data_IF_566005096518
#
_entry.id   IF_566005096518
#
_cell.length_a   1.000
_cell.length_b   1.000
_cell.length_c   1.000
_cell.angle_alpha   90.00
_cell.angle_beta   90.00
_cell.angle_gamma   90.00
#
_symmetry.space_group_name_H-M   'P 1'
#
loop_
_entity.id
_entity.type
_entity.pdbx_description
1 polymer ?
#
# COMPACT_ATOMS: atom_id res chain seq x y z
N UNK A 1 -7.81 11.10 -10.14
CA UNK A 1 -8.75 11.96 -9.16
C UNK A 1 -8.19 11.54 -8.17
N UNK A 2 -7.77 12.46 -7.00
CA UNK A 2 -7.63 12.55 -5.96
C UNK A 2 -6.28 13.51 -5.95
N UNK A 3 -5.98 13.02 -4.39
CA UNK A 3 -5.16 14.14 -3.57
C UNK A 3 -3.89 13.75 -2.16
N UNK A 4 -3.74 11.70 -2.97
CA UNK A 4 -2.64 11.53 -1.63
C UNK A 4 -1.49 11.85 -1.94
N UNK A 5 -1.03 13.13 -0.79
CA UNK A 5 -0.03 13.92 -0.79
C UNK A 5 0.22 14.38 -1.56
N UNK A 6 -0.62 15.36 -2.43
CA UNK A 6 -0.52 16.29 -3.57
C UNK A 6 0.31 16.17 -4.84
N UNK A 7 0.56 17.23 -5.39
CA UNK A 7 1.14 16.67 -7.32
C UNK A 7 2.18 16.29 -7.24
N UNK A 8 3.05 16.59 -5.45
CA UNK A 8 4.41 16.44 -5.13
C UNK A 8 4.26 14.84 -4.39
N UNK A 9 3.39 14.39 -4.35
CA UNK A 9 2.80 13.28 -3.74
C UNK A 9 3.75 11.66 -3.74
N UNK A 10 3.99 11.03 -3.68
CA UNK A 10 4.29 9.96 -3.92
C UNK A 10 3.75 8.99 -5.13
N UNK A 11 2.17 9.02 -4.57
CA UNK A 11 1.48 8.30 -5.47
C UNK A 11 1.34 8.99 -6.99
N UNK A 12 0.90 10.65 -6.81
CA UNK A 12 1.33 11.33 -8.05
C UNK A 12 2.73 11.39 -9.04
N UNK A 13 3.45 11.27 -8.81
CA UNK A 13 4.92 10.84 -8.84
C UNK A 13 4.93 9.60 -9.18
N UNK A 14 4.46 8.15 -8.31
CA UNK A 14 4.63 7.17 -9.14
C UNK A 14 3.45 6.46 -10.21
N UNK A 15 2.35 6.78 -10.03
CA UNK A 15 1.32 6.98 -10.79
C UNK A 15 1.75 7.37 -11.91
N UNK A 16 2.34 8.95 -12.05
CA UNK A 16 2.73 9.49 -13.24
C UNK A 16 3.60 8.87 -14.06
N UNK A 17 4.88 8.45 -13.28
CA UNK A 17 5.48 7.59 -13.72
C UNK A 17 5.38 6.51 -14.97
N UNK A 18 4.50 5.53 -14.08
CA UNK A 18 3.89 4.23 -14.68
C UNK A 18 3.21 4.67 -15.91
N UNK A 19 2.33 5.97 -16.29
CA UNK A 19 1.46 6.53 -17.45
C UNK A 19 2.49 6.78 -18.02
N UNK A 20 3.67 7.18 -18.06
CA UNK A 20 4.73 8.25 -19.07
C UNK A 20 5.39 6.86 -19.41
N UNK A 21 5.64 6.21 -19.00
CA UNK A 21 6.29 4.77 -19.26
C UNK A 21 5.06 3.60 -20.44
N UNK A 22 4.34 3.85 -19.70
CA UNK A 22 2.92 3.64 -21.28
C UNK A 22 3.18 4.28 -22.53
N UNK A 23 3.81 5.78 -22.27
CA UNK A 23 3.32 6.50 -23.41
C UNK A 23 1.76 7.20 -23.35
N UNK A 24 1.30 7.54 -21.78
CA UNK A 24 0.26 8.25 -21.61
C UNK A 24 0.81 9.47 -20.96
N UNK A 25 -0.60 10.47 -21.70
CA UNK A 25 -0.37 11.63 -21.10
C UNK A 25 -0.82 12.05 -19.94
N UNK A 26 -0.17 12.73 -18.71
CA UNK A 26 -1.75 13.29 -17.59
C UNK A 26 -1.55 14.57 -18.15
N UNK A 27 -3.13 14.56 -18.44
CA UNK A 27 -3.67 16.33 -18.26
C UNK A 27 -3.31 17.17 -16.72
N UNK A 28 -4.13 16.49 -15.67
CA UNK A 28 -3.89 16.92 -14.70
C UNK A 28 -4.40 16.64 -13.56
N UNK A 29 -4.03 16.83 -12.20
CA UNK A 29 -4.60 16.04 -10.87
C UNK A 29 -5.87 17.01 -10.57
N UNK A 30 -7.27 16.44 -10.08
CA UNK A 30 -8.10 17.01 -9.69
C UNK A 30 -8.86 16.84 -8.37
N UNK A 31 -9.36 17.02 -7.58
CA UNK A 31 -9.18 18.75 -7.65
C UNK A 31 -8.25 19.15 -7.04
N UNK A 32 -7.46 19.18 -6.62
CA UNK A 32 -6.57 20.38 -5.84
C UNK A 32 -5.25 21.21 -6.57
N UNK A 33 -5.12 20.26 -7.65
CA UNK A 33 -3.68 20.87 -8.14
C UNK A 33 -3.87 20.84 -10.39
N UNK A 34 -4.73 21.91 -10.74
CA UNK A 34 -5.10 22.15 -11.63
C UNK A 34 -5.53 23.41 -11.49
N UNK A 35 -5.52 24.27 -11.95
CA UNK A 35 -5.58 25.59 -12.24
C UNK A 35 -6.90 25.77 -13.12
N UNK A 36 -7.92 26.54 -12.11
CA UNK A 36 -9.06 26.71 -12.78
C UNK A 36 -9.90 26.68 -13.87
N UNK A 37 -8.72 27.68 -14.54
CA UNK A 37 -8.92 28.02 -16.29
C UNK A 37 -8.49 26.83 -17.01
N UNK A 38 -7.94 25.85 -16.36
CA UNK A 38 -7.57 24.18 -16.82
C UNK A 38 -8.52 23.03 -16.09
N UNK A 39 -9.82 23.46 -15.98
CA UNK A 39 -10.45 22.78 -15.66
C UNK A 39 -11.13 22.23 -16.86
N UNK A 40 -11.52 23.36 -17.54
CA UNK A 40 -11.98 22.90 -18.79
C UNK A 40 -11.50 21.69 -19.84
N UNK A 41 -9.74 21.53 -19.91
CA UNK A 41 -9.20 20.21 -19.99
C UNK A 41 -9.34 19.53 -20.04
N UNK A 42 -9.80 19.16 -18.60
CA UNK A 42 -10.17 18.06 -18.08
C UNK A 42 -11.44 17.08 -18.95
N UNK A 43 -12.20 17.72 -19.33
CA UNK A 43 -13.13 16.88 -19.98
C UNK A 43 -12.89 16.81 -21.66
N UNK A 44 -10.98 16.25 -21.82
CA UNK A 44 -10.66 16.24 -22.87
C UNK A 44 -9.68 14.86 -22.46
N UNK A 45 -9.97 14.31 -21.31
CA UNK A 45 -9.38 13.16 -20.83
C UNK A 45 -9.93 12.16 -21.70
N UNK A 46 -9.36 11.19 -21.83
CA UNK A 46 -9.99 9.73 -22.47
C UNK A 46 -10.30 9.17 -21.01
N UNK A 47 -9.89 9.14 -20.11
CA UNK A 47 -10.07 8.28 -18.37
C UNK A 47 -9.37 9.43 -17.48
N UNK A 48 -10.26 8.54 -16.70
CA UNK A 48 -9.75 8.95 -15.31
C UNK A 48 -9.37 8.15 -14.08
N UNK A 49 -8.00 8.32 -13.39
CA UNK A 49 -7.47 7.37 -12.41
C UNK A 49 -7.92 7.65 -10.86
N UNK A 50 -8.36 7.21 -10.24
CA UNK A 50 -8.51 7.61 -8.80
C UNK A 50 -7.28 7.28 -8.01
N UNK A 51 -6.50 7.99 -7.68
CA UNK A 51 -5.45 8.19 -6.43
C UNK A 51 -5.87 7.87 -5.24
N UNK A 52 -6.50 6.98 -5.26
CA UNK A 52 -6.54 6.25 -3.76
C UNK A 52 -7.63 6.76 -2.66
N UNK A 53 -7.24 6.57 -1.43
CA UNK A 53 -8.44 6.77 -0.30
C UNK A 53 -9.06 5.82 0.16
N UNK A 54 -9.47 6.29 1.17
CA UNK A 54 -10.07 5.20 2.38
C UNK A 54 -11.91 6.14 2.73
N UNK A 55 -12.46 5.45 3.10
CA UNK A 55 -13.46 5.96 4.40
C UNK A 55 -14.32 6.80 3.34
N UNK A 56 -14.58 7.90 3.92
CA UNK A 56 -15.40 9.00 3.23
C UNK A 56 -14.72 9.59 2.11
N UNK A 57 -13.45 10.13 2.17
CA UNK A 57 -12.40 10.52 1.31
C UNK A 57 -12.77 9.37 -0.09
N UNK A 58 -12.54 8.21 -0.10
CA UNK A 58 -12.52 7.82 -1.25
C UNK A 58 -13.96 7.63 -1.46
N UNK A 59 -15.23 7.73 -0.88
CA UNK A 59 -16.35 7.62 -1.59
C UNK A 59 -16.59 8.86 -2.36
N UNK A 60 -16.29 9.84 -2.15
CA UNK A 60 -16.34 10.83 -2.73
C UNK A 60 -15.66 11.15 -4.05
N UNK A 61 -14.40 10.51 -4.08
CA UNK A 61 -13.77 10.62 -5.38
C UNK A 61 -14.60 9.54 -6.42
N UNK A 62 -15.06 8.28 -5.12
CA UNK A 62 -15.80 7.54 -6.59
C UNK A 62 -17.12 8.23 -7.13
N UNK A 63 -17.86 9.09 -5.86
CA UNK A 63 -19.11 9.27 -6.61
C UNK A 63 -19.02 10.53 -7.20
N UNK A 64 -17.48 11.46 -7.29
CA UNK A 64 -17.38 12.17 -8.58
C UNK A 64 -17.04 11.59 -9.95
N UNK A 65 -16.17 10.62 -10.04
CA UNK A 65 -15.54 9.91 -11.06
C UNK A 65 -17.02 8.72 -11.39
N UNK A 66 -17.72 8.58 -11.19
CA UNK A 66 -18.92 8.02 -11.56
C UNK A 66 -19.84 9.03 -12.24
N UNK A 67 -20.27 10.40 -11.54
CA UNK A 67 -20.79 11.26 -11.99
C UNK A 67 -19.81 11.80 -13.75
N UNK A 68 -18.85 11.77 -13.39
CA UNK A 68 -17.93 12.29 -14.76
C UNK A 68 -18.16 11.26 -15.53
N UNK A 69 -18.26 9.96 -15.71
CA UNK A 69 -18.54 8.52 -16.44
C UNK A 69 -20.12 8.96 -16.81
N UNK A 70 -20.95 9.11 -16.42
CA UNK A 70 -22.88 9.47 -16.63
C UNK A 70 -22.50 10.64 -17.39
N UNK A 71 -21.72 11.80 -17.02
CA UNK A 71 -22.29 12.92 -18.00
C UNK A 71 -21.71 13.19 -19.01
N UNK A 72 -20.24 12.90 -18.68
CA UNK A 72 -19.07 12.91 -19.79
C UNK A 72 -18.70 11.58 -20.74
N UNK A 73 -19.34 10.35 -20.29
CA UNK A 73 -18.77 9.10 -20.99
C UNK A 73 -17.43 8.91 -20.83
N UNK A 74 -16.59 9.32 -19.65
CA UNK A 74 -15.30 9.17 -19.51
C UNK A 74 -15.28 7.95 -18.28
N UNK A 75 -14.60 6.96 -19.15
CA UNK A 75 -14.29 5.80 -18.23
C UNK A 75 -13.41 6.08 -17.19
N UNK A 76 -12.79 5.31 -15.69
CA UNK A 76 -12.45 5.51 -14.91
C UNK A 76 -11.92 3.95 -13.97
N UNK A 77 -10.50 4.15 -13.98
CA UNK A 77 -10.05 3.01 -13.17
C UNK A 77 -9.47 3.12 -11.72
N UNK A 78 -10.52 2.14 -11.02
CA UNK A 78 -10.40 2.22 -9.45
C UNK A 78 -9.87 1.35 -8.90
N UNK A 79 -8.48 1.25 -9.29
CA UNK A 79 -7.66 0.38 -8.72
C UNK A 79 -6.33 0.92 -7.88
N UNK A 80 -5.82 0.74 -6.53
CA UNK A 80 -5.11 1.51 -6.19
C UNK A 80 -3.97 0.66 -5.63
N UNK A 81 -2.51 1.28 -6.49
CA UNK A 81 -1.33 0.42 -6.80
C UNK A 81 -0.69 0.15 -5.58
N UNK A 82 -1.24 -0.13 -4.13
CA UNK A 82 -0.59 -0.40 -3.31
C UNK A 82 -0.23 -1.90 -3.07
N UNK A 83 0.98 -2.19 -2.57
CA UNK A 83 1.82 -3.43 -2.74
C UNK A 83 1.83 -4.13 -4.11
N UNK A 84 2.65 -5.28 -4.66
CA UNK A 84 3.15 -5.16 -5.33
C UNK A 84 1.64 -5.91 -6.11
N UNK A 85 0.87 -6.89 -6.08
CA UNK A 85 0.13 -7.58 -6.70
C UNK A 85 -0.95 -6.57 -7.20
N UNK A 86 -1.42 -5.21 -6.27
CA UNK A 86 -1.91 -4.32 -7.09
C UNK A 86 -1.12 -3.16 -7.41
N UNK A 87 -0.15 -3.46 -7.97
CA UNK A 87 0.59 -2.61 -9.02
C UNK A 87 0.41 -3.17 -10.17
N UNK A 88 1.05 -4.63 -10.08
CA UNK A 88 0.69 -5.43 -11.47
C UNK A 88 -0.70 -5.12 -11.87
N UNK A 89 -1.80 -5.40 -11.32
CA UNK A 89 -3.20 -5.08 -11.69
C UNK A 89 -3.91 -3.90 -11.85
N UNK A 90 -3.00 -2.86 -11.17
CA UNK A 90 -2.93 -1.79 -12.11
C UNK A 90 -2.55 -1.56 -13.61
N UNK A 91 -1.25 -1.67 -13.71
CA UNK A 91 -0.90 -1.73 -14.93
C UNK A 91 -1.67 -2.32 -15.82
N UNK A 92 -1.83 -3.59 -15.89
CA UNK A 92 -2.60 -3.99 -16.66
C UNK A 92 -3.73 -3.28 -16.97
N UNK A 93 -4.35 -3.11 -15.85
CA UNK A 93 -5.98 -2.38 -16.20
C UNK A 93 -5.90 -1.12 -16.87
N UNK A 94 -4.76 -0.67 -16.77
CA UNK A 94 -4.27 1.16 -17.17
C UNK A 94 -4.02 0.95 -18.50
N UNK A 95 -3.44 -0.22 -18.90
CA UNK A 95 -3.32 -0.45 -20.28
C UNK A 95 -4.76 -0.96 -21.13
N UNK A 96 -5.71 -1.88 -20.69
CA UNK A 96 -6.87 -1.95 -21.50
C UNK A 96 -7.57 -1.00 -20.85
N UNK A 97 -8.19 -0.15 -20.06
CA UNK A 97 -8.39 1.52 -20.20
C UNK A 97 -8.47 2.16 -21.16
N UNK A 98 -7.13 2.29 -21.27
CA UNK A 98 -6.56 3.47 -22.09
C UNK A 98 -5.93 2.93 -24.03
N UNK A 99 -6.13 1.70 -24.24
CA UNK A 99 -5.79 0.38 -25.28
C UNK A 99 -4.50 0.84 -25.76
N UNK A 100 -3.74 0.62 -24.70
CA UNK A 100 -1.99 0.38 -24.23
C UNK A 100 -1.31 -0.47 -23.52
N UNK A 101 -2.16 -1.87 -24.09
CA UNK A 101 -1.84 -3.20 -23.63
C UNK A 101 -0.62 -3.87 -23.64
N UNK A 102 -0.04 -3.06 -25.01
CA UNK A 102 1.56 -3.32 -25.43
C UNK A 102 2.46 -2.92 -24.79
N UNK A 103 2.47 -1.71 -24.27
CA UNK A 103 3.22 -0.82 -23.54
C UNK A 103 2.64 -0.89 -22.12
N UNK A 104 1.94 -1.72 -21.80
CA UNK A 104 1.80 -2.22 -20.13
C UNK A 104 2.17 -3.30 -20.12
N UNK A 105 2.39 -4.17 -20.89
CA UNK A 105 3.18 -5.48 -21.07
C UNK A 105 4.49 -5.58 -21.08
N UNK A 106 5.15 -4.35 -21.77
CA UNK A 106 6.58 -3.91 -21.55
C UNK A 106 7.04 -3.25 -20.16
N UNK A 107 6.40 -2.59 -19.95
CA UNK A 107 6.38 -1.79 -18.07
C UNK A 107 6.39 -2.71 -17.57
N UNK A 108 5.55 -3.86 -17.40
CA UNK A 108 5.17 -4.56 -16.15
C UNK A 108 6.39 -5.55 -16.29
N UNK A 109 6.63 -5.83 -17.27
CA UNK A 109 7.99 -6.55 -17.66
C UNK A 109 9.10 -6.02 -17.11
N UNK A 110 9.28 -5.08 -17.15
CA UNK A 110 10.87 -4.22 -16.85
C UNK A 110 10.49 -4.07 -14.91
N UNK A 111 9.33 -3.42 -14.67
CA UNK A 111 8.73 -3.33 -13.76
C UNK A 111 9.12 -4.94 -12.81
N UNK A 112 8.48 -5.90 -13.29
CA UNK A 112 9.02 -7.01 -12.73
C UNK A 112 10.06 -7.32 -12.73
N UNK A 113 10.88 -7.41 -13.40
CA UNK A 113 12.33 -7.90 -13.62
C UNK A 113 13.34 -6.86 -12.33
N UNK A 114 13.32 -5.89 -12.44
CA UNK A 114 13.61 -4.85 -11.58
C UNK A 114 13.08 -5.25 -9.79
N UNK A 115 12.25 -5.50 -9.78
CA UNK A 115 11.46 -5.72 -8.50
C UNK A 115 11.98 -7.31 -7.87
N UNK A 116 12.11 -8.21 -8.91
CA UNK A 116 12.28 -9.43 -8.85
C UNK A 116 14.12 -9.46 -8.13
N UNK A 117 15.15 -8.81 -8.62
CA UNK A 117 16.24 -8.53 -8.50
C UNK A 117 16.31 -8.33 -6.82
N UNK A 118 15.72 -6.89 -7.21
CA UNK A 118 15.62 -6.42 -5.28
C UNK A 118 15.33 -7.01 -4.56
N UNK A 119 14.41 -7.83 -4.57
CA UNK A 119 13.24 -8.72 -3.98
C UNK A 119 14.27 -9.93 -3.16
N UNK A 120 15.10 -10.74 -4.15
CA UNK A 120 16.18 -11.59 -3.83
C UNK A 120 17.27 -11.73 -3.20
N UNK A 121 17.77 -9.99 -3.29
CA UNK A 121 18.88 -9.40 -2.53
C UNK A 121 18.46 -9.53 -0.95
N UNK A 122 17.07 -8.46 -0.97
CA UNK A 122 16.34 -8.27 0.43
C UNK A 122 16.17 -9.54 1.34
N UNK A 123 15.42 -10.92 0.50
CA UNK A 123 15.31 -12.13 1.14
C UNK A 123 16.74 -12.93 1.62
N UNK A 124 17.97 -12.55 1.39
CA UNK A 124 18.80 -12.84 1.96
C UNK A 124 19.40 -12.83 3.46
N UNK A 125 18.61 -11.68 3.86
CA UNK A 125 18.45 -11.31 5.43
C UNK A 125 17.16 -11.55 6.46
N UNK A 126 15.92 -11.33 5.35
CA UNK A 126 14.42 -11.38 5.95
C UNK A 126 14.12 -12.91 5.89
N UNK A 127 14.41 -13.86 5.12
CA UNK A 127 13.95 -15.38 4.93
C UNK A 127 14.06 -15.65 6.73
N UNK A 128 12.77 -15.90 7.19
CA UNK A 128 12.23 -16.54 8.28
C UNK A 128 13.02 -15.88 9.26
N UNK A 129 12.77 -14.76 9.51
CA UNK A 129 13.01 -14.00 10.73
C UNK A 129 11.55 -13.83 11.41
N UNK A 130 11.52 -14.26 12.34
CA UNK A 130 10.75 -14.35 13.21
C UNK A 130 10.02 -12.64 12.88
N UNK A 131 8.90 -12.75 13.07
CA UNK A 131 8.02 -11.40 12.88
C UNK A 131 6.46 -11.27 13.56
N UNK A 132 6.27 -10.18 14.43
CA UNK A 132 4.93 -10.30 14.74
C UNK A 132 4.53 -9.20 14.02
N UNK A 133 3.22 -8.42 13.73
CA UNK A 133 2.62 -7.40 13.04
C UNK A 133 1.55 -7.07 14.53
N UNK A 134 1.78 -5.77 14.59
CA UNK A 134 0.53 -5.42 15.85
C UNK A 134 0.30 -4.50 14.85
N UNK A 135 -1.57 -4.31 15.33
CA UNK A 135 -2.59 -3.80 14.49
C UNK A 135 -3.17 -2.80 15.53
N UNK A 136 -3.28 -1.32 15.61
CA UNK A 136 -4.23 -0.65 17.04
C UNK A 136 -5.21 -0.01 16.12
N UNK A 137 -5.73 0.06 14.62
CA UNK A 137 -6.52 0.67 13.89
C UNK A 137 -7.49 -0.23 13.42
N UNK A 138 -8.65 0.67 12.94
CA UNK A 138 -9.71 0.12 12.43
C UNK A 138 -9.47 0.19 10.70
N UNK A 139 -10.31 -1.02 10.05
CA UNK A 139 -10.30 -1.44 8.95
C UNK A 139 -10.15 -0.34 8.07
N UNK A 140 -11.35 0.68 8.63
CA UNK A 140 -11.71 2.22 7.84
C UNK A 140 -10.77 3.15 7.86
N UNK A 141 -9.31 3.17 8.30
CA UNK A 141 -8.28 3.44 8.50
C UNK A 141 -6.96 2.77 8.06
N UNK A 142 -6.73 1.25 8.18
CA UNK A 142 -5.73 0.68 8.02
C UNK A 142 -6.42 -0.82 7.24
N UNK A 143 -5.84 -1.48 5.95
CA UNK A 143 -6.04 -2.58 5.64
C UNK A 143 -4.87 -3.41 5.78
N UNK A 144 -4.70 -5.09 6.42
CA UNK A 144 -3.43 -5.05 5.99
C UNK A 144 -2.84 -5.82 5.20
N UNK A 145 -3.59 -5.84 4.22
CA UNK A 145 -3.11 -6.92 2.66
C UNK A 145 -2.04 -6.31 2.83
N UNK A 146 -1.50 -5.07 2.32
CA UNK A 146 -0.60 -4.75 1.90
C UNK A 146 1.11 -5.23 2.84
N UNK A 147 0.66 -5.27 3.90
CA UNK A 147 1.58 -5.55 5.25
C UNK A 147 1.78 -6.57 5.04
N UNK A 148 0.78 -7.94 5.39
CA UNK A 148 0.96 -9.17 4.38
C UNK A 148 1.61 -9.98 3.28
N UNK A 149 1.34 -8.94 2.45
CA UNK A 149 2.31 -9.24 0.99
C UNK A 149 3.40 -9.11 1.44
N UNK A 150 3.90 -7.96 1.67
CA UNK A 150 5.14 -7.82 1.71
C UNK A 150 5.99 -9.02 2.86
N UNK A 151 5.06 -9.33 4.21
CA UNK A 151 5.63 -10.44 5.01
C UNK A 151 6.16 -11.80 4.26
N UNK A 152 5.19 -12.07 2.88
CA UNK A 152 5.17 -13.22 2.28
C UNK A 152 6.06 -13.17 1.20
N UNK A 153 6.19 -11.98 0.60
CA UNK A 153 7.40 -11.97 -0.44
C UNK A 153 8.58 -11.70 -0.03
N UNK A 154 9.16 -11.18 1.30
CA UNK A 154 10.07 -10.89 2.06
C UNK A 154 10.28 -12.45 3.01
N UNK A 155 9.52 -13.35 2.70
CA UNK A 155 9.68 -14.78 3.16
C UNK A 155 9.91 -14.50 5.05
N UNK A 156 8.90 -13.68 5.44
CA UNK A 156 9.73 -13.30 6.97
C UNK A 156 8.83 -14.47 7.39
N UNK A 157 9.04 -15.17 8.88
CA UNK A 157 7.98 -16.02 9.56
C UNK A 157 6.97 -15.35 10.84
N UNK A 158 6.17 -14.81 9.78
CA UNK A 158 5.23 -14.40 10.95
C UNK A 158 4.69 -15.19 12.09
N UNK A 159 4.87 -14.90 13.47
CA UNK A 159 4.34 -16.00 14.66
C UNK A 159 2.82 -15.63 15.11
N UNK A 160 2.94 -14.09 15.32
CA UNK A 160 1.76 -13.71 15.31
C UNK A 160 0.85 -12.37 15.19
N UNK A 161 -0.35 -12.51 14.72
CA UNK A 161 -0.90 -11.08 14.73
C UNK A 161 -1.50 -10.54 16.24
N UNK A 162 -1.30 -9.53 16.95
CA UNK A 162 -1.67 -8.66 17.97
C UNK A 162 -2.41 -7.26 17.76
N UNK A 163 -3.32 -7.70 18.78
CA UNK A 163 -4.27 -6.20 18.45
C UNK A 163 -4.16 -5.52 19.17
N UNK A 164 -4.05 -4.18 19.44
CA UNK A 164 -3.24 -3.64 20.33
C UNK A 164 -4.55 -2.54 21.42
N UNK A 165 -5.49 -2.71 20.78
CA UNK A 165 -6.83 -1.84 21.10
C UNK A 165 -7.81 -2.92 21.60
N UNK A 166 -8.89 -2.73 21.89
CA UNK A 166 -10.16 -3.06 22.38
C UNK A 166 -11.18 -2.67 20.70
N UNK A 167 -11.19 -3.82 19.75
CA UNK A 167 -12.16 -3.25 18.84
C UNK A 167 -13.74 -4.01 19.86
N UNK A 168 -14.84 -3.27 19.26
CA UNK A 168 -16.24 -3.89 18.59
C UNK A 168 -16.36 -5.11 18.11
N UNK A 169 -17.09 -6.00 18.76
CA UNK A 169 -17.22 -7.56 18.16
C UNK A 169 -17.47 -7.37 16.83
N UNK A 170 -18.00 -6.58 15.86
CA UNK A 170 -18.23 -6.46 14.38
C UNK A 170 -16.88 -5.86 14.25
N UNK A 171 -16.03 -4.68 14.32
CA UNK A 171 -14.92 -4.36 13.93
C UNK A 171 -13.94 -5.55 14.16
N UNK A 172 -13.69 -6.26 14.98
CA UNK A 172 -13.08 -7.75 15.15
C UNK A 172 -13.11 -8.24 14.17
N UNK A 173 -14.54 -9.07 14.03
CA UNK A 173 -15.35 -10.00 13.12
C UNK A 173 -14.52 -9.61 11.97
N UNK A 174 -15.03 -8.61 11.54
CA UNK A 174 -14.59 -7.72 10.13
C UNK A 174 -12.75 -7.47 9.75
N UNK A 175 -11.88 -7.47 10.94
CA UNK A 175 -10.27 -7.77 10.94
C UNK A 175 -10.15 -8.78 10.78
N UNK A 176 -11.19 -10.08 11.71
CA UNK A 176 -10.43 -11.38 11.37
C UNK A 176 -10.41 -11.63 10.50
N UNK A 177 -11.39 -11.42 9.30
CA UNK A 177 -11.86 -11.80 7.89
C UNK A 177 -11.41 -11.67 7.08
N UNK A 178 -10.68 -10.19 6.88
CA UNK A 178 -9.55 -10.12 6.54
C UNK A 178 -8.39 -10.65 6.54
N UNK A 179 -7.60 -11.00 7.64
CA UNK A 179 -6.76 -11.53 7.97
C UNK A 179 -6.47 -12.20 7.88
N UNK A 180 -7.68 -13.59 7.92
CA UNK A 180 -8.15 -15.11 7.02
C UNK A 180 -7.86 -15.13 6.05
N UNK A 181 -7.89 -13.98 5.02
CA UNK A 181 -7.66 -14.10 3.37
C UNK A 181 -6.20 -14.19 2.95
N UNK A 182 -5.70 -13.73 3.88
CA UNK A 182 -4.17 -13.87 4.03
C UNK A 182 -3.02 -14.31 4.55
N UNK A 183 -3.61 -15.13 5.81
CA UNK A 183 -2.91 -15.28 7.50
C UNK A 183 -3.75 -16.47 7.80
N UNK A 184 -3.04 -17.72 7.81
CA UNK A 184 -3.36 -18.39 8.69
C UNK A 184 -3.15 -18.15 10.60
N UNK A 185 -1.85 -17.46 10.55
CA UNK A 185 -1.51 -16.93 12.01
C UNK A 185 -2.58 -17.05 13.04
N UNK A 186 -2.37 -17.02 14.27
CA UNK A 186 -3.20 -16.69 15.39
C UNK A 186 -3.08 -15.39 15.36
N UNK A 187 -4.68 -14.69 15.71
CA UNK A 187 -4.72 -13.46 16.04
C UNK A 187 -4.74 -13.37 17.87
N UNK A 188 -4.24 -12.55 18.44
CA UNK A 188 -4.31 -12.40 19.80
C UNK A 188 -4.99 -10.90 20.04
N UNK A 189 -5.49 -10.80 21.50
CA UNK A 189 -5.44 -9.42 22.08
C UNK A 189 -3.95 -9.19 23.02
N UNK A 190 -4.27 -7.94 23.26
CA UNK A 190 -2.50 -7.47 23.13
C UNK A 190 -2.25 -8.09 24.51
N UNK A 191 -2.27 -8.51 25.37
CA UNK A 191 -2.21 -9.14 26.54
C UNK A 191 -1.64 -10.83 26.49
N UNK A 192 -2.20 -11.57 25.45
CA UNK A 192 -2.14 -12.69 25.00
C UNK A 192 -0.98 -12.91 24.07
N UNK A 193 -0.59 -11.93 23.27
CA UNK A 193 0.57 -11.60 22.43
C UNK A 193 1.51 -11.14 23.11
N UNK A 194 2.06 -10.93 23.98
CA UNK A 194 3.19 -10.32 24.32
C UNK A 194 4.39 -11.36 24.39
N UNK A 195 4.18 -12.57 24.68
CA UNK A 195 5.54 -13.62 24.57
C UNK A 195 6.17 -13.87 23.45
N UNK A 196 5.02 -13.46 22.31
CA UNK A 196 5.42 -13.44 20.63
C UNK A 196 6.40 -12.13 20.73
N UNK A 197 6.18 -11.36 21.26
CA UNK A 197 6.86 -10.31 21.28
C UNK A 197 8.51 -10.11 21.62
N UNK A 198 8.74 -10.90 22.92
CA UNK A 198 9.69 -11.28 23.51
C UNK A 198 10.80 -12.15 22.10
N UNK A 199 10.04 -12.68 21.42
CA UNK A 199 10.92 -13.62 20.60
C UNK A 199 11.06 -13.51 19.05
N UNK A 200 10.12 -12.01 19.22
CA UNK A 200 10.46 -11.35 17.88
C UNK A 200 11.86 -10.55 17.12
N UNK A 201 12.71 -10.62 15.84
CA UNK A 201 13.29 -10.60 15.58
C UNK A 201 12.90 -8.99 14.92
N UNK A 202 11.82 -8.99 14.60
CA UNK A 202 11.38 -7.24 14.05
C UNK A 202 9.45 -7.33 14.72
N UNK A 203 9.03 -6.25 14.82
CA UNK A 203 7.39 -5.89 15.27
C UNK A 203 7.17 -5.12 14.31
N UNK A 204 6.38 -5.70 13.42
CA UNK A 204 5.61 -4.22 12.63
C UNK A 204 4.20 -3.83 13.28
N UNK A 205 4.13 -2.17 13.58
CA UNK A 205 3.54 -1.79 14.00
C UNK A 205 2.71 -0.51 13.41
N UNK A 206 1.25 -0.45 13.96
CA UNK A 206 0.47 0.73 13.83
C UNK A 206 0.62 1.90 14.71
N UNK A 207 1.54 1.46 15.65
CA UNK A 207 1.44 2.38 16.95
C UNK A 207 2.71 1.54 17.90
N UNK A 208 3.46 2.98 18.47
CA UNK A 208 4.70 2.73 18.94
C UNK A 208 4.49 2.16 20.22
N UNK A 209 5.22 0.57 20.51
CA UNK A 209 5.36 -0.05 21.83
C UNK A 209 6.05 0.32 22.71
N UNK A 210 5.68 1.07 24.37
CA UNK A 210 6.30 1.13 25.04
C UNK A 210 7.24 0.13 25.92
N UNK A 211 8.30 -0.65 24.64
CA UNK A 211 9.32 -1.44 24.65
C UNK A 211 10.85 -1.29 24.27
N UNK A 212 11.33 -1.08 24.81
CA UNK A 212 12.81 -0.75 24.23
C UNK A 212 13.69 -1.97 23.83
N UNK A 213 13.36 -3.33 24.26
CA UNK A 213 13.96 -4.19 23.88
C UNK A 213 13.35 -4.50 22.13
N UNK A 214 12.47 -4.35 21.50
CA UNK A 214 12.00 -4.57 20.89
C UNK A 214 12.51 -3.63 19.12
N UNK A 215 13.00 -4.18 18.35
CA UNK A 215 12.95 -3.62 16.59
C UNK A 215 11.61 -3.51 16.04
N UNK A 216 11.15 -2.24 16.06
CA UNK A 216 9.90 -1.97 16.06
C UNK A 216 9.82 -0.94 14.55
N UNK A 217 8.85 -1.28 13.09
CA UNK A 217 8.74 -0.68 12.01
C UNK A 217 7.54 -0.30 11.88
N UNK A 218 7.41 1.17 12.15
CA UNK A 218 5.97 1.98 12.08
C UNK A 218 5.16 1.84 10.77
N UNK A 219 3.94 1.35 10.58
CA UNK A 219 3.49 0.85 9.40
C UNK A 219 2.56 2.17 9.08
N UNK A 220 2.59 2.64 7.64
CA UNK A 220 1.74 4.18 7.25
C UNK A 220 0.45 3.76 7.05
N UNK A 221 -0.26 4.42 7.62
CA UNK A 221 -1.94 4.15 6.73
C UNK A 221 -2.29 4.14 5.40
N UNK A 222 -1.24 4.80 4.97
CA UNK A 222 -1.04 4.91 3.73
C UNK A 222 0.30 4.72 2.62
N UNK A 223 0.20 3.17 2.42
CA UNK A 223 1.62 3.16 1.72
C UNK A 223 1.80 3.30 0.54
N UNK A 224 3.09 3.51 0.31
CA UNK A 224 3.45 4.78 -1.05
C UNK A 224 3.24 3.52 -2.18
N UNK A 225 2.98 3.81 -2.97
CA UNK A 225 2.10 3.53 -4.28
C UNK A 225 3.69 2.39 -5.20
N UNK A 226 3.24 1.89 -6.11
CA UNK A 226 3.91 1.13 -6.54
C UNK A 226 5.17 0.50 -6.83
N UNK A 227 6.01 -0.35 -7.49
CA UNK A 227 7.05 -0.91 -7.34
C UNK A 227 8.20 -0.16 -6.26
N UNK A 228 8.46 1.43 -6.63
CA UNK A 228 9.29 1.93 -5.87
C UNK A 228 9.06 2.28 -4.12
N UNK A 229 7.39 2.12 -3.79
CA UNK A 229 6.77 2.16 -2.73
C UNK A 229 7.08 0.67 -2.35
N UNK A 230 7.07 -0.48 -2.70
CA UNK A 230 7.07 -1.43 -2.18
C UNK A 230 8.62 -1.58 -1.97
N UNK A 231 9.62 -1.35 -2.56
CA UNK A 231 10.80 -1.54 -2.38
C UNK A 231 11.09 -1.30 -1.19
N UNK A 232 10.94 0.19 -1.00
CA UNK A 232 11.22 1.23 -0.04
C UNK A 232 10.51 0.65 1.21
N UNK A 233 9.70 -0.01 1.36
CA UNK A 233 8.90 -0.49 2.50
C UNK A 233 9.78 -1.48 3.10
N UNK A 234 10.47 -3.02 1.45
CA UNK A 234 10.87 -3.91 2.18
C UNK A 234 12.10 -3.59 2.70
N UNK A 235 12.91 -2.49 1.76
CA UNK A 235 14.50 -1.89 2.40
C UNK A 235 14.36 -1.23 4.17
N UNK A 236 13.13 -0.91 4.47
CA UNK A 236 12.93 -0.39 5.83
C UNK A 236 13.24 -1.62 6.85
N UNK A 237 12.25 -3.21 6.45
CA UNK A 237 12.24 -4.26 6.59
C UNK A 237 13.32 -4.44 6.88
N UNK A 238 14.36 -4.65 6.11
CA UNK A 238 16.02 -4.78 6.22
C UNK A 238 16.62 -4.25 6.50
N UNK A 239 16.35 -2.92 7.13
CA UNK A 239 17.50 -1.77 7.88
C UNK A 239 17.13 -1.87 9.19
N UNK A 240 15.80 -2.21 9.19
CA UNK A 240 15.52 -2.53 10.84
C UNK A 240 16.13 -3.77 11.49
N UNK A 241 15.53 -5.14 10.93
CA UNK A 241 16.82 -6.32 10.92
C UNK A 241 18.10 -6.26 10.79
N UNK A 242 18.80 -5.90 10.47
CA UNK A 242 20.24 -5.04 10.50
C UNK A 242 20.78 -4.23 11.55
N UNK A 243 20.17 -3.22 11.61
CA UNK A 243 19.93 -2.50 12.90
C UNK A 243 20.41 -3.47 14.14
N UNK A 244 21.35 -2.86 14.97
CA UNK A 244 21.74 -2.52 16.26
C UNK A 244 20.46 -2.14 17.10
N UNK A 245 20.08 -0.70 16.97
CA UNK A 245 19.83 -0.26 17.77
C UNK A 245 18.07 -0.83 18.05
N UNK A 246 17.89 -0.84 19.25
CA UNK A 246 16.32 -1.16 19.46
C UNK A 246 15.96 -0.31 20.72
N UNK A 247 14.74 -0.41 20.57
CA UNK A 247 13.38 0.73 21.59
C UNK A 247 13.33 1.64 20.06
N UNK A 248 12.02 2.66 21.06
CA UNK A 248 11.38 3.55 19.85
C UNK A 248 10.62 2.80 18.68
N UNK A 249 10.60 3.96 17.68
CA UNK A 249 9.86 3.44 16.28
C UNK A 249 10.79 3.55 15.32
N UNK A 250 11.10 2.66 14.12
CA UNK A 250 11.11 3.19 12.85
C UNK A 250 10.55 3.67 12.10
N UNK A 251 10.52 4.72 11.21
CA UNK A 251 9.70 4.98 10.06
C UNK A 251 10.18 5.25 8.79
N UNK A 252 9.20 4.66 7.75
CA UNK A 252 9.84 4.52 6.21
C UNK A 252 9.61 5.81 5.26
#
# INVERSE_FOLDING_TARGET
IGDNGGPWGHYATEVTRLLHKMGIKVIGQFPGYMKFSDLSKAGRAEAMIILGGRGNTYKGLHDIAEEMQQTLAMPYLDIYPVCWSETQRWITAAGELLHKEKEAQIVLAEEQAAFTERLTQLQEVTRGKKTVLCIGRLLMYYHPKAVLETIRLLQLNLTAIILLQTYGEKDKADMLAVVRQYSDVDVYDNVAGEPFLQEADIVLTTHELQNKYLKQLFLPMLPKAGRAGEIEFMEAVYRTLCSRIKGGLTYV
#
